data_IF_804114158030
#
_entry.id   IF_804114158030
#
_cell.length_a   1.000
_cell.length_b   1.000
_cell.length_c   1.000
_cell.angle_alpha   90.00
_cell.angle_beta   90.00
_cell.angle_gamma   90.00
#
_symmetry.space_group_name_H-M   'P 1'
#
loop_
_entity.id
_entity.type
_entity.pdbx_description
1 polymer ?
#
# COMPACT_ATOMS: atom_id res chain seq x y z
N UNK A 1 -1.74 10.58 -12.78
CA UNK A 1 -0.68 11.35 -12.22
C UNK A 1 -1.20 12.04 -10.94
N UNK A 2 -0.99 10.91 -9.80
CA UNK A 2 -1.55 11.43 -8.59
C UNK A 2 -0.27 12.62 -8.00
N UNK A 3 -0.21 13.93 -7.09
CA UNK A 3 1.11 13.97 -6.84
C UNK A 3 1.68 13.66 -5.64
N UNK A 4 3.03 13.77 -5.60
CA UNK A 4 3.42 12.95 -4.46
C UNK A 4 3.13 13.11 -3.31
N UNK A 5 2.52 14.49 -3.08
CA UNK A 5 2.14 14.78 -1.68
C UNK A 5 0.82 13.58 -1.41
N UNK A 6 0.05 13.62 -2.52
CA UNK A 6 -1.42 12.67 -2.22
C UNK A 6 -1.04 11.49 -2.18
N UNK A 7 0.19 11.22 -2.96
CA UNK A 7 0.45 9.49 -2.29
C UNK A 7 1.41 9.31 -1.01
N UNK A 8 1.60 10.34 -0.45
CA UNK A 8 2.08 10.63 0.97
C UNK A 8 0.80 10.45 2.07
N UNK A 9 0.39 11.45 1.81
CA UNK A 9 -1.10 11.57 2.31
C UNK A 9 -1.75 10.17 2.51
N UNK A 10 -1.93 9.03 1.60
CA UNK A 10 -2.40 7.87 1.54
C UNK A 10 -1.20 6.89 1.91
N UNK A 11 -0.38 6.73 1.88
CA UNK A 11 0.37 6.35 2.89
C UNK A 11 0.49 5.84 4.37
N UNK A 12 0.56 7.60 4.84
CA UNK A 12 0.16 7.25 5.91
C UNK A 12 -1.02 7.18 6.69
N UNK A 13 -2.45 7.24 5.62
CA UNK A 13 -3.37 6.80 5.94
C UNK A 13 -3.67 5.18 6.08
N UNK A 14 -2.88 4.33 4.93
CA UNK A 14 -3.12 3.27 5.00
C UNK A 14 -2.57 2.66 6.02
N UNK A 15 -0.97 3.04 6.70
CA UNK A 15 0.19 2.37 7.72
C UNK A 15 -0.95 2.68 8.78
N UNK A 16 -1.74 3.55 9.22
CA UNK A 16 -2.46 3.44 10.25
C UNK A 16 -3.70 2.70 9.86
N UNK A 17 -4.45 2.30 8.94
CA UNK A 17 -5.17 1.62 9.12
C UNK A 17 -4.95 0.11 8.97
N UNK A 18 -3.30 -0.47 8.49
CA UNK A 18 -2.60 -1.23 9.25
C UNK A 18 -2.34 -1.41 10.69
N UNK A 19 -2.37 -0.42 11.14
CA UNK A 19 -1.78 -0.49 13.11
C UNK A 19 -3.35 -1.07 13.16
N UNK A 20 -4.20 -0.49 12.95
CA UNK A 20 -5.56 -1.20 13.34
C UNK A 20 -5.95 -2.12 13.26
N UNK A 21 -5.12 -3.42 12.70
CA UNK A 21 -5.28 -4.57 11.93
C UNK A 21 -6.24 -4.92 10.56
N UNK A 22 -6.22 -3.62 10.13
CA UNK A 22 -6.95 -3.94 8.81
C UNK A 22 -5.63 -4.47 7.49
N UNK A 23 -5.97 -5.44 6.70
CA UNK A 23 -5.53 -6.23 5.59
C UNK A 23 -5.29 -5.25 4.36
N UNK A 24 -4.69 -6.44 3.36
CA UNK A 24 -4.39 -5.53 2.31
C UNK A 24 -5.51 -5.14 1.58
N UNK A 25 -6.18 -6.39 1.46
CA UNK A 25 -7.25 -6.28 0.43
C UNK A 25 -8.28 -4.76 0.94
N UNK A 26 -8.40 -4.73 2.21
CA UNK A 26 -9.09 -3.41 2.31
C UNK A 26 -8.13 -1.91 2.18
N UNK A 27 -6.95 -1.83 1.99
CA UNK A 27 -6.30 -1.09 1.62
C UNK A 27 -6.34 -0.82 -0.08
N UNK A 28 -6.16 -2.01 -0.53
CA UNK A 28 -6.91 -1.77 -1.93
C UNK A 28 -8.29 -1.04 -2.51
N UNK A 29 -9.00 -1.84 -1.87
CA UNK A 29 -10.17 -1.26 -1.71
C UNK A 29 -10.38 0.31 -1.03
N UNK A 30 -9.80 0.51 -0.43
CA UNK A 30 -9.16 2.16 0.04
C UNK A 30 -8.86 2.75 -1.16
N UNK A 31 -8.01 2.66 -1.85
CA UNK A 31 -7.24 3.21 -2.80
C UNK A 31 -7.99 3.39 -3.97
N UNK A 32 -8.71 2.54 -4.48
CA UNK A 32 -9.49 2.44 -5.84
C UNK A 32 -10.81 3.34 -5.43
N UNK A 33 -11.47 3.64 -4.04
CA UNK A 33 -12.11 4.52 -4.11
C UNK A 33 -12.00 5.65 -4.09
N UNK A 34 -10.72 6.10 -3.75
CA UNK A 34 -10.45 7.60 -4.24
C UNK A 34 -9.48 7.91 -5.34
N UNK A 35 -10.01 6.82 -6.16
CA UNK A 35 -9.30 6.96 -7.88
C UNK A 35 -8.27 6.86 -7.98
N UNK A 36 -7.48 6.64 -7.24
CA UNK A 36 -5.99 6.47 -7.53
C UNK A 36 -6.03 5.22 -9.16
N UNK A 37 -4.81 5.38 -9.82
CA UNK A 37 -4.82 4.70 -11.04
C UNK A 37 -3.98 3.40 -10.43
N UNK A 38 -4.42 1.74 -11.36
CA UNK A 38 -3.63 0.74 -11.05
C UNK A 38 -1.74 1.15 -10.62
N UNK A 39 -1.34 1.73 -11.55
CA UNK A 39 0.16 2.28 -10.97
C UNK A 39 0.37 2.35 -10.00
N UNK A 40 -0.22 3.69 -9.44
CA UNK A 40 0.14 4.34 -8.21
C UNK A 40 -0.18 3.17 -7.08
N UNK A 41 -1.71 2.76 -7.42
CA UNK A 41 -1.94 1.67 -6.35
C UNK A 41 -1.31 0.59 -6.02
N UNK A 42 0.00 0.43 -7.37
CA UNK A 42 0.83 -0.91 -7.15
C UNK A 42 2.10 -0.44 -6.16
N UNK A 43 2.10 0.81 -6.71
CA UNK A 43 3.32 1.49 -6.36
C UNK A 43 3.36 2.07 -4.06
N UNK A 44 2.31 2.33 -4.43
CA UNK A 44 1.83 2.30 -2.74
C UNK A 44 1.77 0.73 -1.77
N UNK A 45 1.43 -0.06 -2.33
CA UNK A 45 1.09 -1.30 -1.83
C UNK A 45 2.56 -1.85 -1.49
N UNK A 46 3.95 -1.49 -2.70
CA UNK A 46 5.00 -1.95 -2.35
C UNK A 46 5.63 -1.48 -1.45
N UNK A 47 5.41 0.03 -1.10
CA UNK A 47 6.07 0.67 -0.23
C UNK A 47 5.57 0.41 1.60
N UNK A 48 4.06 -0.10 1.58
CA UNK A 48 3.64 -0.33 2.50
C UNK A 48 3.28 -1.81 3.28
N UNK A 49 3.94 -2.96 2.08
CA UNK A 49 4.12 -4.18 2.61
C UNK A 49 5.32 -4.57 2.75
N UNK A 50 5.87 -4.89 3.93
CA UNK A 50 7.51 -5.06 4.27
C UNK A 50 7.37 -6.22 2.97
N UNK A 51 8.51 -5.75 1.84
CA UNK A 51 9.31 -6.98 1.57
C UNK A 51 9.22 -8.45 2.30
N UNK A 52 7.99 -9.44 2.29
CA UNK A 52 8.51 -10.48 2.61
C UNK A 52 10.02 -10.77 2.17
N UNK A 53 10.77 -10.88 2.98
CA UNK A 53 12.02 -11.36 2.95
C UNK A 53 12.09 -12.74 2.47
N UNK A 54 12.30 -12.75 1.02
CA UNK A 54 11.81 -14.54 0.26
C UNK A 54 13.01 -15.12 0.77
N UNK A 55 12.48 -15.83 1.58
CA UNK A 55 13.20 -17.21 2.09
C UNK A 55 13.50 -17.84 0.95
N UNK A 56 14.69 -17.60 0.13
CA UNK A 56 16.07 -18.26 -0.15
C UNK A 56 16.01 -19.39 1.16
N UNK A 57 15.36 -20.10 1.19
CA UNK A 57 15.42 -21.48 1.89
C UNK A 57 16.79 -22.51 1.16
N UNK A 58 18.21 -21.96 1.18
CA UNK A 58 18.78 -22.56 0.77
C UNK A 58 18.90 -24.45 0.92
N UNK A 59 18.35 -25.23 -0.51
CA UNK A 59 18.68 -26.40 -0.27
C UNK A 59 19.42 -26.95 -1.47
#
# INVERSE_FOLDING_TARGET
MTSDFVKQIHLETARRYQQQGHDIDYLVSHFQKVALDQDDIAELLTEITPKSPHTERNG
#
